data_IF_924219958914
#
_entry.id   IF_924219958914
#
_cell.length_a   1.000
_cell.length_b   1.000
_cell.length_c   1.000
_cell.angle_alpha   90.00
_cell.angle_beta   90.00
_cell.angle_gamma   90.00
#
_symmetry.space_group_name_H-M   'P 1'
#
loop_
_entity.id
_entity.type
_entity.pdbx_description
1 polymer ?
#
# COMPACT_ATOMS: atom_id res chain seq x y z
N UNK A 1 6.28 -20.75 17.48
CA UNK A 1 7.22 -20.15 16.53
C UNK A 1 6.12 -20.27 15.15
N UNK A 2 5.36 -19.11 14.57
CA UNK A 2 4.37 -19.69 13.88
C UNK A 2 5.23 -19.98 12.64
N UNK A 3 4.53 -21.66 11.55
CA UNK A 3 5.45 -21.74 10.97
C UNK A 3 5.24 -21.25 9.76
N UNK A 4 6.56 -21.03 9.10
CA UNK A 4 6.43 -20.27 8.32
C UNK A 4 6.24 -21.32 6.64
N UNK A 5 5.32 -22.93 6.64
CA UNK A 5 5.64 -23.81 5.91
C UNK A 5 4.11 -24.04 5.73
N UNK A 6 2.97 -23.56 6.28
CA UNK A 6 1.48 -23.15 5.84
C UNK A 6 1.38 -23.20 4.27
N UNK A 7 2.10 -21.80 3.77
CA UNK A 7 1.49 -20.70 2.87
C UNK A 7 2.75 -20.23 2.03
N UNK A 8 3.37 -20.90 2.05
CA UNK A 8 4.81 -20.75 1.35
C UNK A 8 5.95 -20.01 1.85
N UNK A 9 7.17 -20.75 1.86
CA UNK A 9 8.21 -19.76 1.95
C UNK A 9 8.24 -18.87 1.44
N UNK A 10 9.29 -17.63 1.73
CA UNK A 10 9.88 -16.38 1.02
C UNK A 10 10.25 -16.75 -0.37
N UNK A 11 9.35 -16.75 -1.33
CA UNK A 11 9.24 -17.29 -2.48
C UNK A 11 8.90 -15.68 -3.31
N UNK A 12 9.81 -15.86 -4.44
CA UNK A 12 9.35 -14.75 -5.54
C UNK A 12 8.14 -14.26 -5.73
N UNK A 13 6.83 -15.06 -5.29
CA UNK A 13 5.54 -14.97 -5.41
C UNK A 13 5.33 -13.92 -4.10
N UNK A 14 5.57 -14.79 -3.18
CA UNK A 14 4.72 -13.90 -1.76
C UNK A 14 5.66 -11.98 -2.22
N UNK A 15 6.86 -11.86 -2.99
CA UNK A 15 7.53 -10.89 -2.33
C UNK A 15 6.67 -10.32 -3.92
N UNK A 16 6.41 -10.95 -4.34
CA UNK A 16 4.62 -10.39 -5.38
C UNK A 16 3.94 -9.34 -4.95
N UNK A 17 3.16 -10.56 -4.09
CA UNK A 17 2.32 -9.81 -3.49
C UNK A 17 2.59 -8.51 -2.59
N UNK A 18 3.78 -8.63 -1.77
CA UNK A 18 3.88 -7.57 -1.20
C UNK A 18 4.46 -6.12 -2.13
N UNK A 19 4.78 -6.81 -3.30
CA UNK A 19 4.70 -5.62 -3.99
C UNK A 19 3.15 -4.92 -4.49
N UNK A 20 2.52 -6.05 -4.56
CA UNK A 20 0.73 -5.43 -5.27
C UNK A 20 0.41 -4.43 -4.36
N UNK A 21 0.41 -5.18 -2.79
CA UNK A 21 0.13 -4.50 -1.60
C UNK A 21 0.67 -3.08 -1.76
N UNK A 22 1.54 -2.84 -1.64
CA UNK A 22 1.97 -1.65 -1.83
C UNK A 22 1.80 -0.27 -3.06
N UNK A 23 1.21 -1.62 -3.89
CA UNK A 23 0.96 0.03 -5.26
C UNK A 23 -0.71 -0.62 -5.19
N UNK A 24 -1.60 -1.03 -4.19
CA UNK A 24 -2.95 -1.23 -4.30
C UNK A 24 -3.63 -1.71 -5.07
N UNK A 25 -3.24 -2.63 -5.69
CA UNK A 25 -3.52 -3.68 -6.72
C UNK A 25 -4.06 -4.93 -6.63
N UNK A 26 -3.53 -5.16 -5.21
CA UNK A 26 -4.16 -5.98 -4.70
C UNK A 26 -6.22 -6.31 -4.49
N UNK A 27 -6.77 -7.32 -4.88
CA UNK A 27 -7.91 -7.87 -4.73
C UNK A 27 -8.20 -7.66 -2.98
N UNK A 28 -9.66 -7.10 -2.64
CA UNK A 28 -10.34 -6.74 -1.72
C UNK A 28 -10.04 -8.69 -0.47
N UNK A 29 -10.08 -9.56 -0.75
CA UNK A 29 -10.12 -10.65 -0.23
C UNK A 29 -8.58 -11.32 0.31
N UNK A 30 -7.66 -10.57 -0.57
CA UNK A 30 -5.76 -11.14 -0.01
C UNK A 30 -5.60 -10.30 0.54
N UNK A 31 -6.26 -8.73 0.79
CA UNK A 31 -5.55 -7.64 1.31
C UNK A 31 -5.49 -8.26 3.04
N UNK A 32 -6.41 -8.64 3.79
CA UNK A 32 -6.25 -9.32 5.04
C UNK A 32 -5.60 -10.16 5.22
N UNK A 33 -5.20 -11.01 4.24
CA UNK A 33 -4.33 -12.09 4.19
C UNK A 33 -3.03 -11.85 4.17
N UNK A 34 -2.14 -10.70 3.79
CA UNK A 34 -0.89 -10.55 3.69
C UNK A 34 -0.56 -9.59 4.84
N UNK A 35 -1.86 -8.85 5.05
CA UNK A 35 -1.49 -8.21 6.11
C UNK A 35 -1.06 -9.13 7.58
N UNK A 36 -1.81 -9.47 7.61
CA UNK A 36 -2.15 -10.58 8.36
C UNK A 36 -0.61 -11.27 8.87
N UNK A 37 -0.40 -11.19 7.26
CA UNK A 37 1.06 -12.61 7.46
C UNK A 37 2.41 -11.42 7.44
N UNK A 38 2.18 -10.14 6.97
CA UNK A 38 3.82 -8.96 7.42
C UNK A 38 3.67 -8.72 9.22
N UNK A 39 2.33 -9.05 9.59
CA UNK A 39 2.34 -9.05 11.32
C UNK A 39 2.94 -10.26 11.90
N UNK A 40 3.22 -11.41 11.57
CA UNK A 40 3.17 -12.31 11.92
C UNK A 40 4.43 -13.22 12.19
N UNK A 41 4.96 -12.96 10.77
CA UNK A 41 6.47 -13.00 9.68
C UNK A 41 7.20 -11.80 9.71
N UNK A 42 8.65 -12.00 10.85
CA UNK A 42 9.48 -10.83 10.95
C UNK A 42 10.44 -10.55 9.40
N UNK A 43 10.07 -11.88 8.78
CA UNK A 43 11.13 -11.78 7.38
C UNK A 43 10.47 -10.87 6.56
N UNK A 44 9.25 -10.84 6.20
CA UNK A 44 8.37 -10.88 5.31
C UNK A 44 8.46 -9.07 5.62
N UNK A 45 7.99 -8.53 7.06
CA UNK A 45 8.10 -7.66 7.90
C UNK A 45 9.39 -6.72 7.43
N UNK A 46 10.47 -7.64 7.08
CA UNK A 46 11.40 -6.63 6.84
C UNK A 46 11.62 -6.23 5.17
N UNK A 47 11.46 -7.31 4.41
CA UNK A 47 11.04 -6.75 2.86
C UNK A 47 9.85 -6.29 2.69
N UNK A 48 9.20 -5.78 3.07
CA UNK A 48 8.31 -4.68 3.22
C UNK A 48 8.75 -3.79 3.65
N UNK A 49 9.26 -3.58 4.42
CA UNK A 49 10.26 -2.46 5.33
C UNK A 49 11.34 -1.97 4.48
N UNK A 50 12.00 -2.61 3.73
CA UNK A 50 13.13 -1.88 3.18
C UNK A 50 12.52 -1.85 1.49
N UNK A 51 11.36 -2.21 1.27
CA UNK A 51 10.95 -1.56 -0.16
C UNK A 51 10.21 0.02 0.01
N UNK A 52 9.44 -0.15 1.83
CA UNK A 52 9.28 1.47 1.84
C UNK A 52 10.48 2.31 1.40
N UNK A 53 11.76 1.68 2.19
CA UNK A 53 12.84 2.69 2.05
C UNK A 53 12.75 3.18 0.85
N UNK A 54 12.95 2.15 0.04
CA UNK A 54 13.28 2.34 -1.79
C UNK A 54 12.26 3.10 -2.41
N UNK A 55 10.90 3.08 -2.31
CA UNK A 55 9.95 4.00 -2.46
C UNK A 55 10.06 5.22 -2.41
N UNK A 56 10.84 5.57 -1.46
CA UNK A 56 10.88 6.62 -0.36
C UNK A 56 12.13 7.57 -1.17
N UNK A 57 13.26 6.54 -0.59
CA UNK A 57 14.27 7.29 -1.98
C UNK A 57 14.32 7.35 -3.55
N UNK A 58 13.08 7.02 -3.67
CA UNK A 58 12.98 7.01 -5.42
C UNK A 58 11.90 8.25 -5.66
N UNK A 59 10.74 8.48 -4.94
CA UNK A 59 9.68 9.58 -4.33
C UNK A 59 10.46 10.78 -4.29
N UNK A 60 11.48 10.34 -3.39
CA UNK A 60 12.60 11.94 -3.26
C UNK A 60 12.66 12.66 -4.23
N UNK A 61 13.32 11.45 -5.15
CA UNK A 61 14.37 12.01 -6.19
C UNK A 61 13.51 12.76 -7.55
N UNK A 62 12.31 12.04 -7.40
CA UNK A 62 11.32 12.85 -8.50
C UNK A 62 11.16 14.32 -8.55
N UNK A 63 11.18 15.12 -9.49
CA UNK A 63 11.25 16.48 -9.64
C UNK A 63 9.65 16.89 -10.02
N UNK A 64 9.02 16.11 -10.26
CA UNK A 64 7.85 16.38 -10.98
C UNK A 64 6.56 17.01 -10.18
N UNK A 65 6.05 18.26 -10.64
CA UNK A 65 5.74 18.61 -9.51
C UNK A 65 3.83 18.86 -10.30
N UNK A 66 2.84 17.95 -9.55
CA UNK A 66 1.92 18.27 -10.05
C UNK A 66 1.09 19.92 -10.16
N UNK A 67 0.43 19.90 -11.32
CA UNK A 67 -0.41 21.17 -11.70
C UNK A 67 -0.98 22.04 -10.12
N UNK A 68 -0.58 23.11 -9.83
CA UNK A 68 -1.84 24.00 -8.54
C UNK A 68 -2.69 23.88 -8.91
N UNK A 69 -3.71 23.85 -10.35
CA UNK A 69 -4.54 23.59 -10.36
C UNK A 69 -5.34 22.66 -10.27
N UNK A 70 -4.57 21.60 -9.97
CA UNK A 70 -5.33 19.89 -9.99
C UNK A 70 -5.33 19.53 -8.14
N UNK A 71 -4.90 20.60 -7.55
CA UNK A 71 -4.56 20.25 -5.87
C UNK A 71 -5.82 21.06 -5.61
N UNK A 72 -6.17 22.41 -5.89
CA UNK A 72 -7.71 23.35 -5.76
C UNK A 72 -8.73 22.69 -5.96
N UNK A 73 -8.73 21.76 -7.42
CA UNK A 73 -10.00 21.05 -8.23
C UNK A 73 -10.45 19.76 -6.93
N UNK A 74 -8.83 19.11 -6.18
CA UNK A 74 -8.93 18.21 -5.90
C UNK A 74 -10.08 18.46 -4.41
N UNK A 75 -9.33 19.62 -3.66
CA UNK A 75 -10.21 19.82 -2.27
C UNK A 75 -11.35 20.61 -2.53
N UNK A 76 -11.47 21.20 -3.98
CA UNK A 76 -13.25 21.58 -4.37
C UNK A 76 -14.19 20.03 -3.92
N UNK A 77 -13.62 19.49 -4.90
CA UNK A 77 -14.20 17.90 -4.87
C UNK A 77 -14.43 17.64 -3.62
N UNK A 78 -13.34 17.29 -2.68
CA UNK A 78 -13.31 16.63 -1.49
C UNK A 78 -14.20 17.53 -0.31
N UNK A 79 -14.44 18.72 -0.54
CA UNK A 79 -15.21 19.61 0.36
C UNK A 79 -16.83 19.14 0.11
N UNK A 80 -17.23 19.58 -1.05
CA UNK A 80 -18.28 19.19 -1.56
C UNK A 80 -18.97 17.68 -1.16
N UNK A 81 -17.76 17.03 -1.57
CA UNK A 81 -18.33 15.61 -0.97
C UNK A 81 -18.81 15.06 0.64
N UNK A 82 -17.81 16.62 1.31
CA UNK A 82 -17.99 16.22 3.22
C UNK A 82 -19.43 16.79 3.75
N UNK A 83 -19.57 18.04 2.26
CA UNK A 83 -20.77 18.58 3.06
C UNK A 83 -21.95 17.56 2.42
N UNK A 84 -22.45 16.73 1.68
CA UNK A 84 -23.00 16.11 1.40
C UNK A 84 -23.85 15.28 2.66
N UNK A 85 -25.14 16.31 3.43
CA UNK A 85 -26.02 15.71 4.99
C UNK A 85 -25.85 13.96 4.09
N UNK A 86 -26.22 12.94 4.24
CA UNK A 86 -26.64 11.66 4.60
C UNK A 86 -28.01 12.09 3.82
N UNK A 87 -28.29 11.62 2.55
CA UNK A 87 -29.55 11.55 2.77
C UNK A 87 -30.58 10.65 2.89
N UNK A 88 -31.84 11.50 3.38
CA UNK A 88 -32.62 10.93 4.24
C UNK A 88 -33.43 9.29 4.23
#
# INVERSE_FOLDING_TARGET
MADCESLGCCTDERIRLIYEYLDGVLPADDLDEIHGHLLECPECAREYDLECVIRSVVRRSCAETAPADLRVSILARLHGARQDPPAA
#
